data_IF_580894901163
#
_entry.id   IF_580894901163
#
_cell.length_a   1.000
_cell.length_b   1.000
_cell.length_c   1.000
_cell.angle_alpha   90.00
_cell.angle_beta   90.00
_cell.angle_gamma   90.00
#
_symmetry.space_group_name_H-M   'P 1'
#
loop_
_entity.id
_entity.type
_entity.pdbx_description
1 polymer ?
#
# COMPACT_ATOMS: atom_id res chain seq x y z
N UNK A 1 31.41 -16.33 -14.50
CA UNK A 1 31.66 -15.34 -13.88
C UNK A 1 30.39 -15.30 -12.77
N UNK A 2 31.28 -14.90 -11.40
CA UNK A 2 30.34 -14.90 -10.90
C UNK A 2 29.85 -13.87 -10.69
N UNK A 3 28.37 -13.59 -11.00
CA UNK A 3 27.72 -12.65 -10.97
C UNK A 3 27.36 -12.46 -8.90
N UNK A 4 27.33 -10.81 -9.64
CA UNK A 4 27.46 -10.25 -8.04
C UNK A 4 26.59 -10.51 -7.72
N UNK A 5 26.38 -10.89 -6.15
CA UNK A 5 25.16 -11.03 -5.43
C UNK A 5 24.57 -9.72 -5.40
N UNK A 6 23.18 -9.35 -5.69
CA UNK A 6 22.51 -8.86 -5.08
C UNK A 6 22.27 -8.80 -3.81
N UNK A 7 22.22 -7.60 -3.11
CA UNK A 7 22.04 -7.29 -2.15
C UNK A 7 20.55 -6.81 -1.64
N UNK A 8 20.26 -7.38 -0.81
CA UNK A 8 18.72 -7.40 -1.00
C UNK A 8 18.73 -6.76 0.87
N UNK A 9 17.70 -5.75 0.82
CA UNK A 9 16.99 -4.98 2.07
C UNK A 9 16.86 -6.12 2.70
N UNK A 10 17.05 -5.69 4.09
CA UNK A 10 16.98 -6.98 5.54
C UNK A 10 15.24 -6.95 5.56
N UNK A 11 14.54 -6.24 5.03
CA UNK A 11 13.05 -6.40 4.46
C UNK A 11 12.35 -7.50 3.69
N UNK A 12 13.31 -7.63 2.99
CA UNK A 12 13.20 -8.60 2.00
C UNK A 12 13.61 -10.29 2.67
N UNK A 13 14.22 -10.11 3.70
CA UNK A 13 14.45 -11.74 4.00
C UNK A 13 13.47 -12.45 4.20
N UNK A 14 12.49 -11.89 4.91
CA UNK A 14 11.35 -13.07 5.14
C UNK A 14 9.85 -12.39 4.49
N UNK A 15 9.21 -13.26 4.90
CA UNK A 15 7.31 -12.47 4.33
C UNK A 15 7.39 -11.51 5.56
N UNK A 16 7.55 -12.32 6.54
CA UNK A 16 7.30 -11.36 7.83
C UNK A 16 7.71 -9.55 7.48
N UNK A 17 8.85 -9.62 7.43
CA UNK A 17 10.09 -8.32 7.01
C UNK A 17 8.65 -7.79 6.16
N UNK A 18 9.31 -9.01 4.72
CA UNK A 18 8.31 -8.02 3.77
C UNK A 18 7.14 -7.20 4.04
N UNK A 19 5.84 -7.90 4.74
CA UNK A 19 4.46 -7.59 5.20
C UNK A 19 4.68 -6.35 6.07
N UNK A 20 6.06 -6.65 6.69
CA UNK A 20 6.60 -5.38 7.75
C UNK A 20 6.33 -3.74 6.88
N UNK A 21 7.28 -4.14 5.46
CA UNK A 21 7.45 -3.05 4.71
C UNK A 21 6.45 -2.62 4.01
N UNK A 22 5.78 -3.28 3.83
CA UNK A 22 4.33 -3.01 3.33
C UNK A 22 3.30 -1.96 3.62
N UNK A 23 3.62 -2.54 5.18
CA UNK A 23 2.43 -1.99 5.89
C UNK A 23 3.29 -0.16 6.58
N UNK A 24 4.81 -0.59 6.84
CA UNK A 24 5.35 0.89 6.90
C UNK A 24 4.76 1.94 5.91
N UNK A 25 5.21 1.29 4.65
CA UNK A 25 5.19 2.09 3.46
C UNK A 25 3.41 3.34 3.50
N UNK A 26 2.64 1.78 3.67
CA UNK A 26 0.95 2.11 3.90
C UNK A 26 0.99 2.90 4.42
N UNK A 27 1.45 3.13 6.22
CA UNK A 27 1.17 3.44 6.74
C UNK A 27 1.87 5.35 6.91
N UNK A 28 3.00 5.38 5.96
CA UNK A 28 3.58 6.84 5.58
C UNK A 28 2.69 7.66 4.75
N UNK A 29 1.94 6.95 3.66
CA UNK A 29 1.31 6.95 3.02
C UNK A 29 -0.22 8.00 3.67
N UNK A 30 -0.46 7.52 4.81
CA UNK A 30 -1.36 7.73 5.49
C UNK A 30 -1.45 8.89 6.14
N UNK A 31 -0.20 9.08 6.75
CA UNK A 31 0.34 10.17 7.77
C UNK A 31 0.95 11.24 6.89
N UNK A 32 0.95 10.94 5.57
CA UNK A 32 1.13 12.42 4.33
C UNK A 32 -0.13 12.62 4.04
N UNK A 33 -1.26 11.93 3.92
CA UNK A 33 -2.48 12.00 3.74
C UNK A 33 -3.29 13.12 4.80
N UNK A 34 -2.73 12.56 5.83
CA UNK A 34 -3.76 13.74 6.52
C UNK A 34 -3.22 14.49 7.18
N UNK A 35 -1.72 15.28 6.62
CA UNK A 35 -1.05 16.68 6.52
C UNK A 35 -1.67 17.72 5.89
N UNK A 36 -1.99 16.79 4.76
CA UNK A 36 -2.73 17.26 3.62
C UNK A 36 -4.18 17.54 3.56
N UNK A 37 -4.70 16.67 4.43
CA UNK A 37 -6.30 17.10 4.80
C UNK A 37 -6.70 17.62 5.66
N UNK A 38 -5.90 18.54 6.51
CA UNK A 38 -5.19 18.02 7.89
C UNK A 38 -6.63 17.76 8.77
N UNK A 39 -6.43 16.25 9.09
CA UNK A 39 -7.09 15.68 9.26
C UNK A 39 -6.35 14.89 10.81
N UNK A 40 -6.78 15.02 12.51
CA UNK A 40 -6.11 14.68 13.14
C UNK A 40 -6.62 13.24 12.92
N UNK A 41 -5.53 12.19 13.99
CA UNK A 41 -5.37 11.02 14.39
C UNK A 41 -7.29 11.26 14.89
N UNK A 42 -7.63 11.44 16.26
CA UNK A 42 -9.11 11.49 16.32
C UNK A 42 -9.89 11.68 15.05
N UNK A 43 -9.95 12.62 14.16
CA UNK A 43 -10.79 12.35 13.07
C UNK A 43 -10.92 10.95 12.74
N UNK A 44 -9.91 10.77 12.53
CA UNK A 44 -9.53 9.33 11.34
C UNK A 44 -10.24 8.45 12.26
N UNK A 45 -10.37 8.18 13.97
CA UNK A 45 -10.76 7.23 14.31
C UNK A 45 -12.08 7.57 14.15
N UNK A 46 -12.76 8.28 14.42
CA UNK A 46 -14.39 8.98 14.29
C UNK A 46 -14.55 8.49 13.11
N UNK A 47 -13.68 8.56 11.85
CA UNK A 47 -14.61 8.09 10.61
C UNK A 47 -14.37 6.77 10.56
N UNK A 48 -13.52 6.05 11.00
CA UNK A 48 -13.80 4.67 10.85
C UNK A 48 -14.53 3.76 12.18
N UNK A 49 -15.00 4.68 13.07
CA UNK A 49 -15.90 3.80 13.92
C UNK A 49 -14.96 3.48 14.98
N UNK A 50 -13.56 3.72 15.11
CA UNK A 50 -12.86 2.94 16.45
C UNK A 50 -12.84 3.94 17.42
N UNK A 51 -11.76 3.41 18.30
CA UNK A 51 -11.22 4.28 18.99
C UNK A 51 -9.81 5.00 18.41
N UNK A 52 -9.64 6.39 19.18
CA UNK A 52 -8.23 6.94 19.20
C UNK A 52 -6.91 6.30 19.20
N UNK A 53 -7.29 5.33 20.33
CA UNK A 53 -5.56 4.44 20.41
C UNK A 53 -5.98 3.38 19.36
N UNK A 54 -6.75 2.98 19.14
CA UNK A 54 -6.93 1.82 17.84
C UNK A 54 -6.11 2.34 16.71
N UNK A 55 -6.27 3.54 16.61
CA UNK A 55 -5.49 4.37 15.31
C UNK A 55 -4.00 4.78 15.64
N UNK A 56 -3.72 5.03 16.90
CA UNK A 56 -2.64 5.36 17.33
C UNK A 56 -1.49 3.90 17.32
N UNK A 57 -2.22 2.92 17.90
CA UNK A 57 -1.63 1.40 17.81
C UNK A 57 -1.41 0.99 15.96
N UNK A 58 -2.22 1.05 15.32
CA UNK A 58 -2.37 0.88 14.02
C UNK A 58 -1.01 1.60 13.45
N UNK A 59 -1.03 2.99 13.70
CA UNK A 59 0.31 3.85 13.15
C UNK A 59 1.42 3.87 13.59
N UNK A 60 1.35 3.00 15.04
CA UNK A 60 2.86 3.38 15.64
C UNK A 60 3.75 1.51 15.04
N UNK A 61 2.15 0.68 15.17
CA UNK A 61 2.68 -0.79 14.95
C UNK A 61 2.38 -0.94 13.87
N UNK A 62 2.11 -1.44 12.28
CA UNK A 62 1.69 -1.30 11.50
C UNK A 62 1.60 -2.81 10.96
N UNK A 63 2.44 -3.86 11.76
CA UNK A 63 3.02 -5.00 11.54
C UNK A 63 1.49 -6.38 11.26
N UNK A 64 0.84 -6.05 11.39
CA UNK A 64 -0.43 -7.47 11.15
C UNK A 64 -1.89 -6.19 10.59
N UNK A 65 -1.26 -5.68 9.75
CA UNK A 65 -2.64 -4.78 9.02
C UNK A 65 -3.15 -6.04 8.23
N UNK A 66 -4.10 -5.59 7.88
CA UNK A 66 -5.11 -6.62 7.35
C UNK A 66 -5.45 -5.77 5.57
N UNK A 67 -5.69 -6.56 4.88
CA UNK A 67 -6.27 -5.97 3.22
C UNK A 67 -7.48 -4.83 3.72
N UNK A 68 -8.14 -5.78 4.53
CA UNK A 68 -9.68 -4.59 4.55
C UNK A 68 -8.83 -3.54 6.31
N UNK A 69 -7.84 -3.30 6.74
CA UNK A 69 -7.35 -2.45 7.46
C UNK A 69 -6.86 -1.47 6.07
N UNK A 70 -6.45 -1.90 5.22
CA UNK A 70 -5.83 -0.80 3.79
C UNK A 70 -6.63 -0.50 3.56
N UNK A 71 -8.18 -1.00 2.92
CA UNK A 71 -8.76 -0.28 2.36
C UNK A 71 -10.12 0.45 3.04
N UNK A 72 -10.48 0.30 4.47
CA UNK A 72 -11.06 1.24 5.21
C UNK A 72 -10.17 2.29 5.71
N UNK A 73 -8.82 2.06 6.10
CA UNK A 73 -8.14 3.28 6.08
C UNK A 73 -8.13 4.13 5.20
N UNK A 74 -7.79 3.88 4.16
CA UNK A 74 -7.41 4.54 3.03
C UNK A 74 -9.08 5.62 2.23
N UNK A 75 -10.15 4.93 2.72
CA UNK A 75 -11.52 5.03 2.02
C UNK A 75 -11.74 6.47 3.40
N UNK A 76 -11.24 5.98 4.43
CA UNK A 76 -11.25 7.02 5.26
C UNK A 76 -10.83 8.83 4.88
N UNK A 77 -9.77 8.26 4.49
CA UNK A 77 -9.45 9.76 3.76
C UNK A 77 -9.48 10.10 2.88
N UNK A 78 -10.55 9.49 1.42
CA UNK A 78 -10.57 9.76 0.33
C UNK A 78 -9.66 8.98 -0.62
N UNK A 79 -9.07 8.16 0.01
CA UNK A 79 -8.07 7.15 -1.19
C UNK A 79 -8.32 5.87 -1.59
N UNK A 80 -7.93 5.12 -2.53
CA UNK A 80 -8.27 4.10 -2.68
C UNK A 80 -6.81 3.42 -2.79
N UNK A 81 -7.29 1.83 -2.21
CA UNK A 81 -5.91 1.11 -2.37
C UNK A 81 -6.01 0.24 -3.63
N UNK A 82 -4.77 0.43 -4.31
CA UNK A 82 -3.96 -0.85 -5.54
C UNK A 82 -3.48 -1.97 -5.11
N UNK A 83 -3.66 -3.22 -5.01
CA UNK A 83 -1.99 -4.29 -4.85
C UNK A 83 -1.71 -4.12 -6.40
N UNK A 84 -0.17 -4.19 -6.47
CA UNK A 84 -0.01 -5.23 -7.75
C UNK A 84 1.15 -5.56 -7.43
N UNK A 85 1.60 -6.38 -8.18
CA UNK A 85 2.57 -7.59 -7.98
C UNK A 85 3.56 -7.78 -9.22
N UNK A 86 4.98 -7.75 -8.61
CA UNK A 86 6.08 -7.15 -9.08
C UNK A 86 7.11 -8.25 -9.40
N UNK A 87 8.19 -7.71 -10.31
CA UNK A 87 9.32 -8.92 -10.25
C UNK A 87 9.95 -8.36 -9.65
N UNK A 88 10.22 -9.98 -8.62
CA UNK A 88 11.25 -9.78 -7.62
C UNK A 88 13.02 -9.80 -7.97
N UNK A 89 13.04 -10.22 -9.57
CA UNK A 89 14.29 -9.65 -9.63
C UNK A 89 14.74 -8.60 -10.35
N UNK A 90 13.50 -7.69 -10.56
CA UNK A 90 14.11 -6.19 -11.26
C UNK A 90 14.85 -5.32 -10.51
N UNK A 91 15.80 -5.14 -11.49
CA UNK A 91 17.03 -4.38 -10.91
C UNK A 91 16.71 -2.76 -9.98
N UNK A 92 14.97 -2.52 -10.91
CA UNK A 92 14.98 -1.83 -10.56
C UNK A 92 14.18 -0.93 -9.04
N UNK A 93 13.73 -2.44 -8.31
CA UNK A 93 13.19 -2.76 -7.59
C UNK A 93 13.92 -3.67 -6.53
N UNK A 94 15.28 -3.59 -6.46
CA UNK A 94 15.92 -4.20 -5.06
C UNK A 94 15.72 -3.66 -3.80
N UNK A 95 15.96 -2.32 -3.63
CA UNK A 95 16.04 -1.87 -2.70
C UNK A 95 15.14 -1.01 -2.58
N UNK A 96 14.50 -0.53 -2.13
CA UNK A 96 13.44 0.36 -1.74
C UNK A 96 12.06 0.63 -1.98
N UNK A 97 11.50 1.58 -2.09
CA UNK A 97 9.52 1.37 -2.42
C UNK A 97 9.86 1.59 -4.22
N UNK A 98 8.95 1.05 -4.31
CA UNK A 98 8.85 0.72 -5.87
C UNK A 98 8.41 1.71 -6.43
N UNK A 99 8.88 2.17 -8.15
CA UNK A 99 8.77 3.36 -8.54
C UNK A 99 7.45 3.41 -9.30
N UNK A 100 7.02 4.57 -9.58
CA UNK A 100 6.09 4.74 -10.33
C UNK A 100 5.90 4.21 -11.46
N UNK A 101 6.93 4.05 -12.42
CA UNK A 101 7.11 3.29 -13.73
C UNK A 101 7.10 1.80 -13.51
N UNK A 102 7.44 0.97 -12.58
CA UNK A 102 7.36 -0.19 -11.89
C UNK A 102 5.77 -0.96 -12.40
N UNK A 103 5.47 -0.24 -10.89
CA UNK A 103 4.01 0.12 -10.77
C UNK A 103 3.00 -0.03 -12.40
N UNK A 104 3.51 0.97 -12.75
CA UNK A 104 2.50 1.24 -14.37
C UNK A 104 2.53 0.08 -15.29
N UNK A 105 3.99 -0.53 -15.76
CA UNK A 105 4.15 -1.18 -16.39
C UNK A 105 3.79 -2.94 -15.52
N UNK A 106 3.44 -2.82 -14.44
CA UNK A 106 2.79 -4.14 -13.53
C UNK A 106 1.49 -4.26 -13.89
N UNK A 107 1.32 -2.71 -13.88
CA UNK A 107 -0.67 -3.05 -13.81
C UNK A 107 -0.85 -2.82 -15.24
N UNK A 108 0.15 -2.60 -16.78
CA UNK A 108 -0.50 -2.65 -17.64
C UNK A 108 -0.31 -3.96 -17.99
N UNK A 109 0.89 -4.53 -17.82
CA UNK A 109 1.44 -6.51 -17.79
C UNK A 109 -0.17 -7.28 -17.20
N UNK A 110 -0.64 -6.77 -16.46
CA UNK A 110 -1.86 -7.79 -15.58
C UNK A 110 -3.09 -7.43 -16.45
N UNK A 111 -3.13 -6.52 -17.95
CA UNK A 111 -4.34 -6.20 -18.26
C UNK A 111 -5.30 -5.53 -17.74
N UNK A 112 -4.56 -4.22 -16.79
CA UNK A 112 -5.66 -3.25 -16.51
C UNK A 112 -6.33 -3.84 -16.18
N UNK A 113 -6.41 -4.68 -14.49
CA UNK A 113 -7.73 -5.34 -14.04
C UNK A 113 -9.11 -4.48 -14.28
N UNK A 114 -8.87 -3.18 -13.95
CA UNK A 114 -9.68 -2.26 -13.79
C UNK A 114 -11.02 -2.49 -14.82
N UNK A 115 -10.62 -3.02 -16.48
CA UNK A 115 -11.04 -3.23 -17.56
C UNK A 115 -12.20 -4.26 -16.82
N UNK A 116 -11.80 -5.68 -16.11
CA UNK A 116 -12.42 -6.47 -15.79
C UNK A 116 -13.59 -6.25 -15.21
N UNK A 117 -13.93 -5.34 -14.00
CA UNK A 117 -15.15 -5.06 -13.26
C UNK A 117 -15.74 -3.96 -14.25
N UNK A 118 -14.58 -3.06 -15.46
CA UNK A 118 -15.49 -2.52 -16.16
C UNK A 118 -16.26 -2.84 -17.30
N UNK A 119 -17.52 -3.62 -17.17
CA UNK A 119 -17.48 -4.29 -17.84
C UNK A 119 -18.16 -3.87 -19.35
N UNK A 120 -19.14 -3.10 -18.80
CA UNK A 120 -20.11 -2.13 -19.78
C UNK A 120 -20.46 -1.46 -18.48
N UNK A 121 -20.71 -0.04 -19.61
CA UNK A 121 -21.01 1.33 -18.78
C UNK A 121 -22.38 0.75 -18.05
N UNK A 122 -22.25 1.40 -16.84
CA UNK A 122 -23.39 0.93 -16.27
C UNK A 122 -24.41 2.35 -16.36
N UNK A 123 -25.61 2.16 -17.25
CA UNK A 123 -26.18 3.16 -17.33
C UNK A 123 -26.66 3.86 -15.91
N UNK A 124 -25.88 4.88 -16.31
CA UNK A 124 -26.06 5.98 -14.39
C UNK A 124 -27.62 6.44 -15.33
N UNK A 125 -28.52 6.41 -14.40
CA UNK A 125 -29.75 6.75 -14.49
C UNK A 125 -30.00 7.96 -13.63
#
# INVERSE_FOLDING_TARGET
METMKRQRHWTESSTADFVYRISSDFIMQLEKRLEVLPVSQKELADRLNVTIGRVSQVFNNPGNLTLRNFVQYSRALGMKVAVVAYDDDDPQNQNGPINSDVFTKCWERAGRPHDFFDLAPTPIE
#
